data_IF_701017595528
#
_entry.id   IF_701017595528
#
_cell.length_a   1.000
_cell.length_b   1.000
_cell.length_c   1.000
_cell.angle_alpha   90.00
_cell.angle_beta   90.00
_cell.angle_gamma   90.00
#
_symmetry.space_group_name_H-M   'P 1'
#
loop_
_entity.id
_entity.type
_entity.pdbx_description
1 polymer ?
#
# COMPACT_ATOMS: atom_id res chain seq x y z
N UNK A 1 -5.81 24.65 6.26
CA UNK A 1 -5.82 23.72 7.37
C UNK A 1 -6.13 22.39 6.86
N UNK A 2 -5.26 21.33 6.88
CA UNK A 2 -4.93 20.24 6.52
C UNK A 2 -6.10 19.15 7.59
N UNK A 3 -6.91 18.99 6.73
CA UNK A 3 -7.95 18.48 7.38
C UNK A 3 -6.92 16.52 7.98
N UNK A 4 -7.18 16.20 9.14
CA UNK A 4 -7.36 15.16 9.35
C UNK A 4 -7.45 13.72 8.58
N UNK A 5 -8.31 13.33 7.91
CA UNK A 5 -8.24 12.89 6.75
C UNK A 5 -6.98 13.03 5.58
N UNK A 6 -6.51 14.21 5.15
CA UNK A 6 -5.76 14.56 4.27
C UNK A 6 -4.00 14.21 5.23
N UNK A 7 -4.00 14.09 6.43
CA UNK A 7 -2.90 13.65 7.30
C UNK A 7 -2.82 12.30 7.20
N UNK A 8 -3.73 11.45 7.52
CA UNK A 8 -4.39 9.78 7.30
C UNK A 8 -4.16 9.81 6.35
N UNK A 9 -4.32 10.02 4.99
CA UNK A 9 -3.85 9.73 3.45
C UNK A 9 -2.60 10.23 3.21
N UNK A 10 -1.88 11.39 3.56
CA UNK A 10 -0.38 11.37 3.13
C UNK A 10 0.07 10.15 3.95
N UNK A 11 0.04 9.80 5.15
CA UNK A 11 0.83 8.64 6.33
C UNK A 11 0.58 7.14 5.50
N UNK A 12 -1.12 6.82 4.75
CA UNK A 12 -0.95 5.92 4.09
C UNK A 12 -0.36 5.79 2.61
N UNK A 13 0.04 6.48 1.70
CA UNK A 13 0.52 7.02 0.98
C UNK A 13 2.18 6.79 1.12
N UNK A 14 2.83 7.33 1.56
CA UNK A 14 4.01 7.85 2.78
C UNK A 14 4.43 5.99 3.35
N UNK A 15 3.51 4.75 3.49
CA UNK A 15 4.28 3.68 4.01
C UNK A 15 3.73 2.88 2.59
N UNK A 16 2.50 3.18 1.99
CA UNK A 16 2.71 2.64 0.68
C UNK A 16 3.97 2.54 -0.15
N UNK A 17 4.24 3.72 -0.22
CA UNK A 17 5.58 3.91 -0.58
C UNK A 17 7.31 3.19 -0.16
N UNK A 18 6.75 2.74 1.15
CA UNK A 18 8.03 2.73 1.48
C UNK A 18 8.29 0.59 1.73
N UNK A 19 6.94 0.28 1.09
CA UNK A 19 6.82 -1.46 0.97
C UNK A 19 8.35 -1.75 0.69
N UNK A 20 8.04 -1.39 -0.71
CA UNK A 20 8.85 -1.82 -1.46
C UNK A 20 10.64 -2.13 -1.70
N UNK A 21 10.76 -0.83 -1.20
CA UNK A 21 12.39 -0.39 -0.59
C UNK A 21 12.55 -1.42 0.90
N UNK A 22 11.90 -1.24 1.74
CA UNK A 22 12.23 -1.95 2.89
C UNK A 22 12.22 -3.90 2.56
N UNK A 23 11.56 -3.92 1.45
CA UNK A 23 12.11 -5.14 1.13
C UNK A 23 12.93 -5.97 0.65
N UNK A 24 13.49 -5.03 -0.54
CA UNK A 24 14.59 -4.86 -1.06
C UNK A 24 15.75 -4.24 -0.45
N UNK A 25 15.85 -4.33 0.46
CA UNK A 25 17.52 -4.29 0.89
C UNK A 25 18.47 -4.95 0.71
N UNK A 26 18.57 -5.79 -0.23
CA UNK A 26 19.51 -6.60 -1.08
C UNK A 26 19.72 -6.12 -2.85
N UNK A 27 20.53 -5.67 -3.40
CA UNK A 27 19.95 -5.03 -4.81
C UNK A 27 19.79 -5.97 -5.87
N UNK A 28 19.98 -7.51 -5.51
CA UNK A 28 19.31 -8.57 -6.22
C UNK A 28 17.94 -8.62 -6.10
N UNK A 29 17.23 -8.38 -5.05
CA UNK A 29 15.61 -8.63 -5.25
C UNK A 29 15.27 -7.67 -6.16
N UNK A 30 15.47 -6.54 -5.94
CA UNK A 30 15.63 -5.16 -6.47
C UNK A 30 15.42 -5.53 -8.00
N UNK A 31 16.47 -6.03 -8.06
CA UNK A 31 16.77 -6.13 -9.58
C UNK A 31 15.65 -7.00 -10.35
N UNK A 32 15.46 -8.09 -9.50
CA UNK A 32 15.10 -9.16 -9.86
C UNK A 32 12.84 -8.34 -9.83
N UNK A 33 12.62 -7.77 -9.30
CA UNK A 33 11.45 -7.34 -9.18
C UNK A 33 11.19 -6.34 -10.37
N UNK A 34 11.71 -5.62 -10.01
CA UNK A 34 11.96 -4.89 -11.15
C UNK A 34 12.21 -5.47 -12.85
N UNK A 35 12.91 -6.22 -13.10
CA UNK A 35 12.73 -7.65 -14.25
C UNK A 35 11.22 -8.01 -14.58
N UNK A 36 10.80 -8.40 -13.07
CA UNK A 36 9.46 -9.42 -13.32
C UNK A 36 8.32 -7.86 -13.75
N UNK A 37 8.13 -6.99 -13.41
CA UNK A 37 7.64 -5.51 -14.22
C UNK A 37 7.62 -5.24 -15.27
N UNK A 38 8.87 -5.48 -16.06
CA UNK A 38 8.96 -5.41 -17.60
C UNK A 38 8.44 -6.26 -18.18
N UNK A 39 9.11 -7.90 -17.87
CA UNK A 39 8.29 -8.97 -18.68
C UNK A 39 7.18 -8.88 -18.63
N UNK A 40 6.07 -8.62 -17.34
CA UNK A 40 4.85 -8.28 -17.73
C UNK A 40 3.97 -7.52 -18.25
N UNK A 41 4.96 -6.38 -18.98
CA UNK A 41 4.09 -5.18 -19.75
C UNK A 41 4.03 -4.16 -18.91
N UNK A 42 4.31 -4.30 -17.69
CA UNK A 42 3.85 -2.74 -16.54
C UNK A 42 5.04 -1.93 -16.47
N UNK A 43 5.87 -2.08 -16.93
CA UNK A 43 6.93 -1.23 -17.05
C UNK A 43 7.29 -0.73 -15.45
N UNK A 44 8.71 -0.74 -14.96
CA UNK A 44 9.41 -0.72 -13.80
C UNK A 44 8.73 0.61 -13.00
N UNK A 45 8.75 1.94 -13.38
CA UNK A 45 7.81 3.07 -13.11
C UNK A 45 6.59 2.47 -12.58
N UNK A 46 5.94 2.34 -13.67
CA UNK A 46 4.44 1.88 -13.21
C UNK A 46 4.23 0.95 -12.38
N UNK A 47 5.30 -0.11 -12.27
CA UNK A 47 4.55 -1.13 -11.42
C UNK A 47 5.48 -0.59 -9.54
N UNK A 48 6.07 0.01 -9.63
CA UNK A 48 6.52 0.74 -8.47
C UNK A 48 5.97 1.69 -8.03
N UNK A 49 5.21 2.43 -8.48
CA UNK A 49 4.08 3.36 -8.22
C UNK A 49 2.49 2.88 -8.02
N UNK A 50 1.72 1.96 -8.77
CA UNK A 50 0.68 1.20 -8.47
C UNK A 50 0.66 0.41 -7.03
N UNK A 51 1.99 -0.38 -7.14
CA UNK A 51 1.94 -0.89 -5.63
C UNK A 51 2.16 -0.01 -4.31
N UNK A 52 2.60 0.98 -4.58
CA UNK A 52 2.43 2.33 -3.49
C UNK A 52 0.97 2.43 -3.38
N UNK A 53 0.42 2.99 -4.67
CA UNK A 53 -0.65 3.20 -4.18
C UNK A 53 -1.82 2.16 -3.78
N UNK A 54 -1.68 1.17 -4.13
CA UNK A 54 -2.46 0.25 -3.86
C UNK A 54 -2.68 -0.38 -2.47
N UNK A 55 -1.36 -0.03 -1.79
CA UNK A 55 -1.12 -0.39 -0.46
C UNK A 55 -1.34 0.69 0.58
N UNK A 56 -1.60 1.81 -0.10
CA UNK A 56 -2.14 3.04 0.68
C UNK A 56 -3.56 3.28 0.26
N UNK A 57 -4.15 2.62 -0.82
CA UNK A 57 -5.67 2.81 -0.77
C UNK A 57 -6.21 1.36 0.17
N UNK A 58 -5.45 0.51 0.10
CA UNK A 58 -5.77 -0.17 1.29
C UNK A 58 -5.84 -0.08 2.62
N UNK A 59 -4.70 0.45 3.42
CA UNK A 59 -4.50 1.12 4.40
C UNK A 59 -5.39 2.22 4.59
N UNK A 60 -5.85 2.76 3.93
CA UNK A 60 -6.20 4.24 4.61
C UNK A 60 -7.87 3.91 4.06
N UNK A 61 -8.29 2.61 3.65
CA UNK A 61 -9.46 1.66 3.89
C UNK A 61 -9.73 0.81 4.75
N UNK A 62 -9.02 0.29 5.53
CA UNK A 62 -8.70 0.20 6.75
C UNK A 62 -9.09 0.61 7.69
N UNK A 63 -8.63 1.76 7.65
CA UNK A 63 -8.59 3.04 8.64
C UNK A 63 -10.19 3.34 8.24
N UNK A 64 -10.56 3.92 7.38
CA UNK A 64 -12.11 4.25 7.14
C UNK A 64 -12.73 3.16 7.95
N UNK A 65 -12.83 1.32 7.40
CA UNK A 65 -13.49 0.47 8.40
C UNK A 65 -13.62 1.11 9.86
N UNK A 66 -12.14 1.37 10.20
CA UNK A 66 -12.09 0.91 11.56
C UNK A 66 -12.71 2.60 12.68
N UNK A 67 -12.43 3.46 11.68
CA UNK A 67 -13.58 4.55 11.55
C UNK A 67 -15.06 4.63 12.07
N UNK A 68 -15.21 3.66 11.08
CA UNK A 68 -16.69 2.99 10.97
C UNK A 68 -17.28 2.33 11.73
N UNK A 69 -16.21 1.82 12.02
CA UNK A 69 -16.47 0.61 13.97
C UNK A 69 -16.38 1.38 14.74
N UNK A 70 -16.30 2.83 15.00
CA UNK A 70 -16.10 3.64 16.26
C UNK A 70 -14.73 3.98 16.53
N UNK A 71 -13.66 3.79 15.90
CA UNK A 71 -12.30 4.17 16.54
C UNK A 71 -11.86 5.67 15.70
N UNK A 72 -11.42 6.76 16.37
CA UNK A 72 -11.18 7.96 15.74
C UNK A 72 -10.36 7.88 14.08
N UNK A 73 -10.44 8.84 13.20
CA UNK A 73 -10.28 8.76 11.88
C UNK A 73 -8.60 9.66 12.00
N UNK A 74 -7.75 8.60 12.56
CA UNK A 74 -6.48 9.47 13.12
C UNK A 74 -5.19 8.77 12.61
N UNK A 75 -3.95 9.30 12.43
CA UNK A 75 -2.38 8.68 12.73
C UNK A 75 -2.44 7.15 14.00
N UNK A 76 -3.06 7.98 14.64
CA UNK A 76 -3.28 6.58 16.04
C UNK A 76 -3.91 4.98 15.57
N UNK A 77 -4.87 5.49 14.88
CA UNK A 77 -5.87 4.38 14.24
C UNK A 77 -5.13 3.65 13.21
N UNK A 78 -4.50 4.57 12.34
CA UNK A 78 -3.36 3.71 11.51
C UNK A 78 -2.11 2.94 11.84
N UNK A 79 -1.74 3.64 12.88
CA UNK A 79 -0.55 2.82 13.77
C UNK A 79 -0.68 1.43 14.35
N UNK A 80 -1.77 1.38 14.83
CA UNK A 80 -2.34 0.56 15.60
C UNK A 80 -2.94 -0.88 14.80
N UNK A 81 -3.09 -0.43 13.40
CA UNK A 81 -3.51 -1.43 12.64
C UNK A 81 -2.32 -2.88 12.46
N UNK A 82 -2.39 -3.92 12.53
CA UNK A 82 -1.75 -4.91 12.82
C UNK A 82 -1.74 -5.26 10.91
N UNK A 83 -0.28 -5.77 10.99
CA UNK A 83 0.67 -5.77 9.67
C UNK A 83 -0.89 -7.31 9.21
N UNK A 84 -0.99 -8.34 9.82
CA UNK A 84 -1.59 -9.44 9.56
C UNK A 84 -3.41 -9.40 9.07
N UNK A 85 -3.88 -7.85 9.77
CA UNK A 85 -4.97 -7.46 9.44
C UNK A 85 -5.18 -6.66 8.14
N UNK A 86 -3.94 -6.05 7.72
CA UNK A 86 -4.35 -5.83 6.36
C UNK A 86 -3.32 -7.20 5.29
N UNK A 87 -2.74 -7.84 5.85
CA UNK A 87 -2.47 -8.95 4.79
C UNK A 87 -3.65 -10.07 4.47
N UNK A 88 -4.39 -9.95 5.50
CA UNK A 88 -5.90 -10.05 5.43
C UNK A 88 -6.78 -9.54 4.74
N UNK A 89 -6.83 -8.31 4.59
CA UNK A 89 -7.74 -7.52 4.35
C UNK A 89 -7.73 -7.52 2.67
N UNK A 90 -6.75 -7.80 1.72
CA UNK A 90 -5.70 -8.21 0.76
C UNK A 90 -6.53 -9.36 -0.14
N UNK A 91 -7.43 -9.83 0.93
CA UNK A 91 -8.33 -11.35 0.65
C UNK A 91 -9.52 -11.32 0.49
N UNK A 92 -10.01 -10.75 2.10
CA UNK A 92 -11.43 -10.09 2.67
C UNK A 92 -11.69 -9.09 1.58
N UNK A 93 -11.44 -7.93 1.46
CA UNK A 93 -11.90 -6.72 0.95
C UNK A 93 -12.31 -7.08 -0.70
N UNK A 94 -12.99 -6.52 -1.49
CA UNK A 94 -13.37 -6.50 -2.52
C UNK A 94 -12.61 -5.75 -3.09
N UNK A 95 -12.58 -5.24 -4.91
CA UNK A 95 -11.69 -4.51 -5.10
C UNK A 95 -12.30 -2.92 -5.25
N UNK A 96 -13.93 -3.46 -4.73
CA UNK A 96 -14.38 -1.50 -4.88
C UNK A 96 -14.26 -0.51 -3.62
N UNK A 97 -14.10 -2.04 -2.26
CA UNK A 97 -14.37 -1.62 -1.06
C UNK A 97 -13.03 -0.63 -0.90
N UNK A 98 -11.57 -1.79 -1.47
CA UNK A 98 -10.54 -1.19 -1.59
C UNK A 98 -10.47 0.42 -2.23
N UNK A 99 -10.64 0.58 -3.18
CA UNK A 99 -11.30 1.85 -3.91
C UNK A 99 -12.08 2.77 -3.82
N UNK A 100 -12.69 2.59 -2.59
CA UNK A 100 -13.25 3.32 -1.70
C UNK A 100 -12.99 4.26 -1.00
N UNK A 101 -11.64 3.28 -0.34
CA UNK A 101 -10.22 4.06 0.41
C UNK A 101 -10.01 5.01 -0.29
N UNK A 102 -10.47 5.38 -1.52
CA UNK A 102 -9.45 6.75 -1.73
C UNK A 102 -10.18 7.99 -1.17
N UNK A 103 -8.98 9.14 -0.96
CA UNK A 103 -8.67 10.74 -0.30
C UNK A 103 -9.99 11.68 -1.21
N UNK A 104 -10.20 12.60 -0.44
CA UNK A 104 -10.60 13.47 -1.25
C UNK A 104 -9.86 14.61 -1.85
N UNK A 105 -8.53 14.29 -1.19
CA UNK A 105 -7.41 15.03 -2.07
C UNK A 105 -6.07 14.20 -2.04
N UNK A 106 -5.38 14.69 -2.96
CA UNK A 106 -4.35 13.77 -3.27
C UNK A 106 -3.10 14.47 -3.26
N UNK A 107 -1.92 14.21 -2.91
CA UNK A 107 -0.62 15.06 -2.58
C UNK A 107 -0.07 15.55 -3.63
N UNK A 108 -0.14 14.89 -5.20
CA UNK A 108 0.35 15.37 -6.12
C UNK A 108 -0.47 14.53 -7.53
N UNK A 109 -0.17 14.96 -8.52
CA UNK A 109 -0.49 14.44 -9.70
C UNK A 109 -0.08 13.10 -10.08
N UNK A 110 0.65 12.72 -9.58
CA UNK A 110 1.48 11.39 -9.98
C UNK A 110 0.70 10.56 -8.55
N UNK A 111 0.66 10.73 -7.80
CA UNK A 111 -0.91 10.21 -6.59
C UNK A 111 -1.71 9.65 -7.26
N UNK A 112 -2.15 10.78 -7.48
CA UNK A 112 -4.02 11.07 -8.28
C UNK A 112 -3.77 9.88 -9.70
N UNK A 113 -2.95 9.92 -10.83
CA UNK A 113 -2.61 8.96 -11.87
C UNK A 113 -2.87 7.41 -11.17
N UNK A 114 -1.92 7.94 -10.50
CA UNK A 114 -1.86 6.00 -9.82
C UNK A 114 -3.01 5.42 -9.37
N UNK A 115 -3.34 6.35 -8.57
CA UNK A 115 -5.18 5.65 -8.05
C UNK A 115 -6.33 5.95 -9.00
N UNK A 116 -6.28 6.63 -10.06
CA UNK A 116 -7.13 6.12 -11.29
C UNK A 116 -6.77 5.26 -12.37
N UNK A 117 -5.28 5.01 -12.23
CA UNK A 117 -4.93 3.83 -13.23
C UNK A 117 -5.42 2.79 -12.34
N UNK A 118 -5.12 2.25 -11.03
CA UNK A 118 -6.04 1.32 -10.46
C UNK A 118 -7.18 1.51 -10.50
N UNK A 119 -7.92 2.10 -10.44
CA UNK A 119 -9.72 1.95 -10.70
C UNK A 119 -9.92 1.66 -12.35
N UNK A 120 -8.61 2.38 -12.79
CA UNK A 120 -8.87 1.47 -14.32
C UNK A 120 -8.84 0.27 -14.61
N UNK A 121 -7.66 -0.74 -13.98
CA UNK A 121 -7.32 -2.07 -14.01
C UNK A 121 -8.32 -2.03 -13.39
N UNK A 122 -8.97 -1.95 -12.31
CA UNK A 122 -9.94 -3.10 -11.33
C UNK A 122 -11.31 -3.46 -12.33
N UNK A 123 -11.83 -2.20 -13.47
CA UNK A 123 -12.66 -2.60 -14.37
C UNK A 123 -12.29 -3.10 -15.36
N UNK A 124 -11.12 -3.74 -15.76
CA UNK A 124 -10.28 -3.71 -16.96
C UNK A 124 -10.91 -5.36 -17.70
N UNK A 125 -11.24 -5.35 -18.87
CA UNK A 125 -11.29 -6.93 -19.51
C UNK A 125 -10.14 -6.89 -20.22
N UNK A 126 -9.98 -8.15 -20.34
CA UNK A 126 -9.08 -8.72 -21.14
C UNK A 126 -7.86 -9.12 -20.53
N UNK A 127 -6.76 -9.02 -21.24
CA UNK A 127 -5.05 -9.65 -20.13
C UNK A 127 -4.50 -8.56 -19.32
N UNK A 128 -4.82 -7.13 -18.61
CA UNK A 128 -4.38 -6.14 -18.33
C UNK A 128 -5.52 -6.45 -16.85
N UNK A 129 -6.87 -7.13 -17.17
CA UNK A 129 -7.46 -7.50 -15.95
C UNK A 129 -6.69 -8.10 -14.38
N UNK A 130 -5.47 -9.00 -14.76
CA UNK A 130 -5.06 -9.45 -13.99
C UNK A 130 -3.98 -8.13 -13.15
N UNK A 131 -3.71 -7.48 -14.09
CA UNK A 131 -2.14 -6.32 -13.21
C UNK A 131 -3.07 -5.76 -11.48
N UNK A 132 -4.35 -5.58 -11.77
CA UNK A 132 -5.14 -5.15 -10.29
C UNK A 132 -4.27 -6.62 -9.37
N UNK A 133 -4.92 -7.59 -9.36
CA UNK A 133 -4.50 -8.64 -8.59
C UNK A 133 -3.18 -9.11 -8.31
N UNK A 134 -2.17 -8.73 -8.98
CA UNK A 134 -1.07 -9.06 -9.83
C UNK A 134 0.20 -8.06 -8.87
N UNK A 135 -0.62 -6.58 -8.66
CA UNK A 135 0.29 -5.65 -7.73
C UNK A 135 -0.21 -6.02 -6.41
N UNK A 136 -1.66 -6.20 -6.21
CA UNK A 136 -2.16 -6.66 -4.86
C UNK A 136 -1.06 -8.09 -4.01
N UNK A 137 -0.62 -8.62 -5.28
CA UNK A 137 0.49 -9.73 -4.93
C UNK A 137 1.51 -9.26 -4.30
N UNK A 138 1.87 -8.44 -4.90
CA UNK A 138 3.65 -7.85 -4.32
C UNK A 138 3.36 -7.14 -3.23
N UNK A 139 1.91 -6.50 -2.89
CA UNK A 139 1.84 -5.39 -1.43
C UNK A 139 1.81 -7.32 -0.44
N UNK A 140 1.09 -8.30 -0.97
CA UNK A 140 0.77 -9.24 0.25
C UNK A 140 2.40 -9.67 0.25
N UNK A 141 3.01 -10.18 -0.76
CA UNK A 141 4.71 -10.74 -0.73
C UNK A 141 5.31 -10.02 0.31
N UNK A 142 5.48 -8.53 -0.23
CA UNK A 142 6.46 -7.31 0.83
C UNK A 142 5.57 -7.16 2.52
N UNK A 143 4.52 -7.54 2.25
CA UNK A 143 3.91 -7.87 4.02
C UNK A 143 4.51 -8.62 4.79
N UNK A 144 4.29 -9.90 4.03
CA UNK A 144 4.71 -11.24 4.57
C UNK A 144 6.09 -11.12 4.74
N UNK A 145 6.98 -10.46 3.88
CA UNK A 145 8.63 -10.89 3.98
C UNK A 145 8.88 -9.74 5.29
N UNK A 146 8.19 -8.60 5.26
CA UNK A 146 8.36 -7.97 6.53
C UNK A 146 8.28 -8.13 7.74
N UNK A 147 7.22 -9.12 7.93
CA UNK A 147 6.33 -9.40 9.21
C UNK A 147 7.47 -11.01 9.20
N UNK A 148 7.87 -11.31 8.68
CA UNK A 148 8.74 -12.89 8.95
C UNK A 148 10.25 -12.34 9.12
N UNK A 149 10.40 -11.18 8.62
CA UNK A 149 12.12 -10.49 9.51
C UNK A 149 11.92 -9.72 10.26
N UNK A 150 10.90 -9.10 10.88
CA UNK A 150 10.77 -8.76 12.12
C UNK A 150 10.89 -9.30 13.33
N UNK A 151 10.57 -10.23 13.15
CA UNK A 151 10.94 -11.39 14.98
C UNK A 151 9.63 -11.01 15.65
N UNK A 152 8.57 -9.98 15.41
CA UNK A 152 7.87 -9.70 16.57
C UNK A 152 6.93 -10.52 16.54
N UNK A 153 5.63 -10.97 17.58
CA UNK A 153 4.54 -12.19 17.59
C UNK A 153 3.71 -10.90 16.78
N UNK A 154 3.25 -9.59 16.63
CA UNK A 154 2.32 -9.03 15.91
C UNK A 154 2.57 -7.49 15.19
N UNK A 155 3.62 -7.38 14.53
CA UNK A 155 4.14 -6.47 13.97
C UNK A 155 2.96 -5.49 13.51
N UNK A 156 2.71 -4.04 13.82
CA UNK A 156 1.70 -2.83 13.52
C UNK A 156 2.40 -2.11 11.94
N UNK A 157 1.23 -1.42 11.94
CA UNK A 157 1.59 0.20 10.96
C UNK A 157 2.42 0.78 11.34
N UNK A 158 2.36 0.96 12.65
CA UNK A 158 3.28 1.81 13.59
C UNK A 158 4.89 1.09 13.49
N UNK A 159 4.39 0.27 13.51
CA UNK A 159 6.31 -0.61 13.54
C UNK A 159 6.87 -0.82 11.98
N UNK A 160 6.25 -0.81 10.92
CA UNK A 160 6.33 -0.11 9.88
C UNK A 160 7.01 1.15 9.43
N UNK A 161 6.22 2.06 10.39
CA UNK A 161 6.67 3.47 10.14
C UNK A 161 8.19 3.54 10.71
N UNK A 162 8.71 2.77 11.97
CA UNK A 162 9.96 2.83 12.25
C UNK A 162 10.69 2.25 11.28
N UNK A 163 10.01 1.19 10.85
CA UNK A 163 11.34 0.63 9.85
C UNK A 163 11.35 1.46 8.65
N UNK A 164 10.68 1.73 7.94
CA UNK A 164 10.92 2.96 7.04
C UNK A 164 11.69 3.79 7.24
N UNK A 165 11.53 4.90 8.41
CA UNK A 165 12.38 5.67 9.51
C UNK A 165 13.64 5.44 9.41
N UNK A 166 13.65 4.20 10.27
CA UNK A 166 14.73 3.70 10.18
C UNK A 166 15.91 3.46 9.01
N UNK A 167 15.69 3.14 7.69
CA UNK A 167 16.10 3.21 6.69
C UNK A 167 15.99 4.37 5.85
N UNK A 168 15.69 5.77 6.53
CA UNK A 168 15.83 6.82 5.95
C UNK A 168 14.88 7.27 4.84
N UNK A 169 13.71 6.61 4.88
CA UNK A 169 12.85 6.90 3.66
C UNK A 169 11.64 7.38 3.68
N UNK A 170 11.02 7.73 5.30
CA UNK A 170 10.28 8.40 5.88
C UNK A 170 10.89 9.17 7.12
N UNK A 171 10.27 10.72 7.43
CA UNK A 171 10.98 11.38 8.33
C UNK A 171 10.72 10.74 10.22
#
# INVERSE_FOLDING_TARGET
>A
MESDDDAVWCACAALGGSLLPLVDQEPWRQARRREEFGERGLGVRRGELLTGAFAALLLHALVADAHAAGSPHDLGTLHAIPLRAVVRALHDKWDYEILAGSPKRFRDDTEETAVAALRLLAYQVGPECFWFTYVGTHVHRALITLIDRSRMPSPTCGDLRQWASGAGLLP
#
